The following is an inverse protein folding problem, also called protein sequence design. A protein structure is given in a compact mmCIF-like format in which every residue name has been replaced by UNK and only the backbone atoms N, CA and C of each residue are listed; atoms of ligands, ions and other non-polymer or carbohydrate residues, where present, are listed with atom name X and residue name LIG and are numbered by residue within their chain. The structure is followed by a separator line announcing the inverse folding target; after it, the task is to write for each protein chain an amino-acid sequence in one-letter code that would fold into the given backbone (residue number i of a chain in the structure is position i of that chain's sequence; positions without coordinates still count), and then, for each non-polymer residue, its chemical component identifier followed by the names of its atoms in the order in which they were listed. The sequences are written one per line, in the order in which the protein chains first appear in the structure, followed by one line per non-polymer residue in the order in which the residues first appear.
data_IF_612289527287
#
_entry.id   IF_612289527287
#
_cell.length_a   1.000
_cell.length_b   1.000
_cell.length_c   1.000
_cell.angle_alpha   90.00
_cell.angle_beta   90.00
_cell.angle_gamma   90.00
#
_symmetry.space_group_name_H-M   'P 1'
#
loop_
_entity.id
_entity.type
_entity.pdbx_description
1 polymer ?
#
# COMPACT_ATOMS: atom_id res chain seq x y z
N UNK A 1 -8.32 0.12 -10.94
CA UNK A 1 -8.11 -0.06 -9.59
C UNK A 1 -8.95 0.13 -8.44
N UNK A 2 -9.10 -0.66 -7.84
CA UNK A 2 -10.12 -0.53 -6.74
C UNK A 2 -9.76 -0.56 -5.10
N UNK A 3 -9.82 -0.05 -4.15
CA UNK A 3 -9.82 -0.46 -2.90
C UNK A 3 -10.88 -1.11 -1.44
N UNK A 4 -10.49 -2.19 -1.02
CA UNK A 4 -10.95 -2.69 0.14
C UNK A 4 -10.38 -2.71 1.47
N UNK A 5 -11.13 -3.66 2.36
CA UNK A 5 -10.39 -3.85 3.67
C UNK A 5 -10.24 -5.06 3.34
N UNK A 6 -9.09 -5.39 4.53
CA UNK A 6 -8.87 -7.26 4.61
C UNK A 6 -9.82 -8.03 5.46
N UNK A 7 -10.02 -8.79 5.30
CA UNK A 7 -11.54 -9.99 5.79
C UNK A 7 -11.45 -9.80 6.78
N UNK A 8 -10.99 -9.88 7.85
CA UNK A 8 -11.09 -8.99 9.22
C UNK A 8 -10.85 -7.53 9.30
N UNK A 9 -12.05 -6.91 9.11
CA UNK A 9 -12.07 -5.41 9.56
C UNK A 9 -12.95 -4.89 10.49
N UNK A 10 -12.39 -3.54 11.10
CA UNK A 10 -13.54 -2.82 11.82
C UNK A 10 -13.55 -1.59 11.44
N UNK A 11 -14.25 -0.75 12.13
CA UNK A 11 -14.44 1.08 11.90
C UNK A 11 -13.90 1.70 11.30
N UNK A 12 -12.32 1.69 12.16
CA UNK A 12 -11.37 2.36 11.56
C UNK A 12 -10.39 2.06 10.23
N UNK A 13 -10.76 1.00 10.05
CA UNK A 13 -9.93 0.11 8.86
C UNK A 13 -10.57 0.23 7.90
N UNK A 14 -12.22 0.34 7.92
CA UNK A 14 -13.38 0.91 6.69
C UNK A 14 -13.06 1.98 6.60
N UNK A 15 -13.45 3.28 7.45
CA UNK A 15 -12.65 4.50 7.60
C UNK A 15 -11.32 5.08 6.58
N UNK A 16 -10.29 4.38 7.25
CA UNK A 16 -8.97 4.75 6.36
C UNK A 16 -8.74 4.07 4.54
N UNK A 17 -9.66 2.88 4.70
CA UNK A 17 -9.79 2.49 3.34
C UNK A 17 -10.62 3.35 2.27
N UNK A 18 -11.90 4.32 2.74
CA UNK A 18 -12.12 5.15 2.26
C UNK A 18 -11.84 6.58 1.83
N UNK A 19 -10.86 6.61 2.91
CA UNK A 19 -9.89 7.76 2.65
C UNK A 19 -9.02 7.62 1.60
N UNK A 20 -8.02 6.63 1.68
CA UNK A 20 -7.30 6.24 0.58
C UNK A 20 -7.87 6.04 -1.05
N UNK A 21 -8.97 5.59 -1.15
CA UNK A 21 -10.29 5.30 -2.15
C UNK A 21 -10.35 6.99 -2.92
N UNK A 22 -10.56 8.04 -2.02
CA UNK A 22 -10.93 9.06 -1.84
C UNK A 22 -9.83 9.79 -2.88
N UNK A 23 -8.50 9.64 -2.01
CA UNK A 23 -7.27 10.19 -2.48
C UNK A 23 -7.19 9.47 -3.65
N UNK A 24 -7.19 8.37 -3.71
CA UNK A 24 -6.76 8.04 -4.74
C UNK A 24 -7.80 8.25 -6.15
N UNK A 25 -8.71 8.79 -6.07
CA UNK A 25 -9.71 8.70 -7.08
C UNK A 25 -10.70 7.24 -7.17
N UNK A 26 -10.26 6.59 -6.42
CA UNK A 26 -11.13 4.99 -6.50
C UNK A 26 -11.77 4.53 -5.90
N UNK A 27 -12.50 3.59 -6.00
CA UNK A 27 -13.92 3.39 -5.54
C UNK A 27 -13.25 2.36 -4.76
N UNK A 28 -14.31 2.16 -3.55
CA UNK A 28 -14.24 1.75 -2.36
C UNK A 28 -15.15 0.59 -2.47
N UNK A 29 -15.09 -0.72 -2.23
CA UNK A 29 -15.71 -2.21 -2.42
C UNK A 29 -15.84 -2.69 -1.41
N UNK A 30 -17.09 -2.30 -0.60
CA UNK A 30 -16.87 -3.17 0.63
C UNK A 30 -16.78 -4.66 1.09
N UNK A 31 -15.54 -5.00 1.85
CA UNK A 31 -15.06 -6.67 1.92
C UNK A 31 -16.15 -7.81 2.12
N UNK A 32 -17.38 -7.91 2.80
CA UNK A 32 -18.50 -8.52 3.14
C UNK A 32 -18.09 -10.29 2.94
N UNK A 33 -16.96 -10.12 3.62
CA UNK A 33 -16.71 -11.84 3.75
C UNK A 33 -16.39 -12.37 2.70
N UNK A 34 -15.77 -11.66 1.29
CA UNK A 34 -16.01 -12.13 0.06
C UNK A 34 -14.14 -12.33 -0.16
N UNK A 35 -13.55 -13.25 -0.82
CA UNK A 35 -11.92 -13.00 -1.22
C UNK A 35 -11.64 -11.91 -2.02
N UNK A 36 -10.79 -11.69 -2.30
CA UNK A 36 -10.12 -10.59 -2.88
C UNK A 36 -10.45 -10.98 -4.21
N UNK A 37 -10.02 -12.06 -4.64
CA UNK A 37 -10.33 -12.92 -5.96
C UNK A 37 -11.84 -12.64 -6.38
N UNK A 38 -13.25 -13.48 -5.51
CA UNK A 38 -14.25 -12.99 -5.57
C UNK A 38 -14.64 -11.63 -6.03
N UNK A 39 -13.93 -10.89 -5.60
CA UNK A 39 -14.54 -9.11 -5.69
C UNK A 39 -13.83 -8.67 -7.11
N UNK A 40 -12.67 -9.34 -7.54
CA UNK A 40 -11.76 -9.09 -8.93
C UNK A 40 -12.38 -9.71 -9.66
N UNK A 41 -13.16 -10.64 -9.60
CA UNK A 41 -14.27 -11.46 -10.66
C UNK A 41 -15.38 -10.40 -11.15
N UNK A 42 -15.92 -9.72 -10.18
CA UNK A 42 -17.05 -8.76 -10.22
C UNK A 42 -16.11 -7.80 -10.75
N UNK A 43 -15.13 -6.53 -10.34
CA UNK A 43 -14.92 -5.81 -10.67
C UNK A 43 -13.73 -5.50 -11.90
N UNK A 44 -13.35 -6.94 -12.35
CA UNK A 44 -12.84 -7.36 -13.67
C UNK A 44 -11.43 -5.79 -13.20
N UNK A 45 -10.38 -5.94 -12.06
CA UNK A 45 -9.78 -5.29 -12.06
C UNK A 45 -8.57 -4.84 -10.96
N UNK A 46 -7.58 -4.48 -10.86
CA UNK A 46 -6.51 -4.86 -9.70
C UNK A 46 -7.13 -3.95 -8.36
N UNK A 47 -7.18 -5.10 -6.85
CA UNK A 47 -7.24 -4.67 -5.76
C UNK A 47 -6.34 -4.21 -4.65
N UNK A 48 -6.76 -3.09 -4.11
CA UNK A 48 -5.58 -2.36 -3.08
C UNK A 48 -6.67 -2.67 -2.12
N UNK A 49 -6.06 -3.44 -1.41
CA UNK A 49 -6.50 -3.87 0.41
C UNK A 49 -5.98 -2.89 1.46
N UNK A 50 -6.62 -2.53 2.16
CA UNK A 50 -6.33 -1.97 3.31
C UNK A 50 -6.41 -2.76 4.93
N UNK A 51 -5.22 -2.95 4.98
CA UNK A 51 -4.52 -4.03 6.44
C UNK A 51 -4.93 -3.23 7.46
N UNK A 52 -4.18 -4.01 8.81
CA UNK A 52 -4.24 -3.40 10.02
C UNK A 52 -3.06 -2.66 9.98
N UNK A 53 -2.05 -3.57 9.60
CA UNK A 53 -0.11 -3.23 9.31
C UNK A 53 0.20 -2.45 7.65
N UNK A 54 -0.33 -2.13 7.26
CA UNK A 54 0.17 -2.20 5.79
C UNK A 54 -0.96 -2.34 4.49
N UNK A 55 -0.58 -1.97 3.36
CA UNK A 55 -1.47 -2.25 2.43
C UNK A 55 -0.50 -3.07 1.57
N UNK A 56 -1.75 -4.11 1.36
CA UNK A 56 -1.03 -5.07 -0.02
C UNK A 56 -2.33 -5.02 -1.75
N UNK A 57 -1.29 -4.68 -2.45
CA UNK A 57 -1.89 -4.93 -3.64
C UNK A 57 -1.97 -6.14 -4.48
N UNK A 58 -3.16 -6.35 -4.88
CA UNK A 58 -3.64 -7.95 -5.44
C UNK A 58 -3.84 -7.28 -7.01
N UNK A 59 -2.54 -7.61 -8.05
CA UNK A 59 -3.03 -7.86 -9.42
C UNK A 59 -4.36 -8.66 -9.47
N UNK A 60 -5.67 -7.98 -10.63
CA UNK A 60 -6.15 -9.01 -11.47
C UNK A 60 -5.32 -10.28 -11.46
N UNK A 61 -5.70 -11.65 -11.31
CA UNK A 61 -4.88 -12.73 -11.38
C UNK A 61 -4.23 -13.55 -10.93
N UNK A 62 -3.73 -12.62 -10.31
CA UNK A 62 -2.52 -12.70 -9.71
C UNK A 62 -2.38 -13.86 -8.37
N UNK A 63 -2.23 -14.80 -7.91
CA UNK A 63 -2.35 -15.65 -6.48
C UNK A 63 -1.65 -15.06 -5.65
N UNK A 64 -0.73 -14.48 -5.26
CA UNK A 64 0.18 -13.73 -4.38
C UNK A 64 0.00 -12.03 -4.36
N UNK A 65 -0.34 -11.39 -3.43
CA UNK A 65 -0.38 -9.55 -3.35
C UNK A 65 1.18 -9.59 -2.94
N UNK A 66 1.68 -8.17 -3.33
CA UNK A 66 2.70 -7.17 -2.89
C UNK A 66 2.42 -6.53 -2.20
N UNK A 67 3.59 -5.47 -1.37
CA UNK A 67 3.35 -4.55 -0.25
C UNK A 67 4.45 -3.96 -0.46
N UNK A 68 4.38 -2.55 -0.17
CA UNK A 68 5.74 -1.60 0.17
C UNK A 68 6.47 -2.22 1.53
N UNK A 69 7.44 -2.87 1.12
CA UNK A 69 8.69 -3.21 2.36
C UNK A 69 9.90 -1.76 2.49
N UNK A 70 10.22 -1.20 3.75
CA UNK A 70 10.89 -0.11 3.66
C UNK A 70 12.33 -0.21 3.33
N UNK A 71 13.05 -1.39 2.90
CA UNK A 71 13.78 -1.77 2.06
C UNK A 71 15.05 -1.67 3.21
N UNK A 72 16.26 -0.64 2.39
CA UNK A 72 16.95 -0.07 2.51
C UNK A 72 17.05 1.43 3.77
N UNK A 73 16.10 2.29 4.19
CA UNK A 73 15.07 2.85 4.77
C UNK A 73 15.78 2.98 5.92
N UNK A 74 15.98 1.97 6.56
CA UNK A 74 16.52 2.13 7.82
C UNK A 74 17.79 2.11 8.35
N UNK A 75 18.81 1.54 7.01
CA UNK A 75 19.80 2.12 7.14
C UNK A 75 20.33 3.19 6.72
N UNK A 76 19.63 3.34 5.46
CA UNK A 76 19.98 5.11 5.49
C UNK A 76 20.02 6.23 6.41
N UNK A 77 18.72 5.82 7.04
CA UNK A 77 18.40 7.22 8.32
C UNK A 77 19.76 6.59 9.74
N UNK A 78 19.93 5.74 9.89
CA UNK A 78 20.83 5.51 10.40
C UNK A 78 22.38 6.06 10.11
N UNK A 79 22.19 6.23 9.16
CA UNK A 79 23.76 6.62 8.27
C UNK A 79 23.66 8.35 8.79
N UNK A 80 22.81 8.84 8.50
CA UNK A 80 22.39 10.23 8.29
C UNK A 80 22.24 10.72 10.02
N UNK A 81 21.90 9.55 11.01
CA UNK A 81 22.11 10.15 12.08
C UNK A 81 23.33 9.83 12.71
N UNK A 82 24.10 9.22 12.47
CA UNK A 82 25.74 9.03 12.54
C UNK A 82 26.79 10.43 12.07
N UNK A 83 25.82 11.55 11.10
CA UNK A 83 26.66 12.46 9.95
C UNK A 83 27.29 11.92 9.03
N UNK A 84 26.89 10.40 8.33
CA UNK A 84 27.79 9.83 7.66
C UNK A 84 26.41 10.27 6.19
N UNK A 85 27.11 10.17 4.94
CA UNK A 85 26.23 10.06 3.61
C UNK A 85 25.27 8.98 3.49
N UNK A 86 24.19 9.76 2.70
CA UNK A 86 23.03 8.57 1.94
C UNK A 86 23.28 8.52 0.76
N UNK A 87 23.91 7.20 0.28
CA UNK A 87 23.60 6.24 -0.88
C UNK A 87 23.14 7.19 -1.93
N UNK A 88 21.76 7.30 -1.85
CA UNK A 88 20.97 7.88 -2.40
C UNK A 88 20.92 9.15 -2.82
N UNK A 89 21.06 10.27 -2.53
CA UNK A 89 21.28 11.77 -2.34
C UNK A 89 22.47 11.91 -2.74
N UNK A 90 23.73 10.89 -2.36
CA UNK A 90 24.65 11.18 -3.70
C UNK A 90 24.52 10.71 -4.87
N UNK A 91 24.25 9.98 -5.02
CA UNK A 91 23.81 9.05 -6.74
C UNK A 91 23.31 10.35 -7.30
N UNK A 92 22.31 10.46 -6.94
CA UNK A 92 21.00 11.71 -7.41
C UNK A 92 21.78 12.85 -6.94
N UNK A 93 22.66 12.99 -6.90
CA UNK A 93 23.76 14.46 -6.85
C UNK A 93 22.41 15.40 -6.23
N UNK A 94 21.93 14.88 -4.80
CA UNK A 94 20.71 16.30 -4.65
C UNK A 94 21.46 17.30 -4.08
N UNK A 95 20.95 18.92 -4.60
CA UNK A 95 21.64 19.81 -4.05
C UNK A 95 20.27 20.65 -3.44
N UNK A 96 20.80 21.42 -3.31
CA UNK A 96 19.83 22.25 -1.58
C UNK A 96 19.24 23.02 -2.79
N UNK A 97 17.83 23.23 -2.19
CA UNK A 97 16.38 23.05 -3.12
C UNK A 97 16.22 24.93 -2.99
#
# INVERSE_FOLDING_TARGET
MFVTTAGRTNENMTAEARAIAFELKMDFVPRKKRSVSAIQEIVKDDCLVVGKDRLELFPLGAAEPFFFHPNSAMFRIKRLMKGESDPLTDAAKLQEG
#
